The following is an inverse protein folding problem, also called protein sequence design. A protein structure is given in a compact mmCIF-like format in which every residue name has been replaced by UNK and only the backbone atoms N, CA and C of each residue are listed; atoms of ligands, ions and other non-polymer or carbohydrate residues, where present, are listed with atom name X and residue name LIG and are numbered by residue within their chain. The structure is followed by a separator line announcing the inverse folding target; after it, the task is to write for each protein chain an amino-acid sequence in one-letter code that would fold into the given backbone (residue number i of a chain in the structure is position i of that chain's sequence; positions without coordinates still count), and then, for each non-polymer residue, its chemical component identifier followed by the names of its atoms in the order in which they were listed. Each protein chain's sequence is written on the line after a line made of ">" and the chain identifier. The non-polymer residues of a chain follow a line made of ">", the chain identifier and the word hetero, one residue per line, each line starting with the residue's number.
data_IF_372528434305
#
_entry.id   IF_372528434305
#
_cell.length_a   1.000
_cell.length_b   1.000
_cell.length_c   1.000
_cell.angle_alpha   90.00
_cell.angle_beta   90.00
_cell.angle_gamma   90.00
#
_symmetry.space_group_name_H-M   'P 1'
#
loop_
_entity.id
_entity.type
_entity.pdbx_description
1 polymer ?
#
# COMPACT_ATOMS: atom_id res chain seq x y z
N UNK A 1 -28.76 -39.95 -8.20
CA UNK A 1 -27.64 -39.41 -8.37
C UNK A 1 -27.18 -38.57 -8.68
N UNK A 2 -28.00 -38.42 -9.98
CA UNK A 2 -27.63 -36.93 -10.68
C UNK A 2 -28.31 -35.68 -10.32
N UNK A 3 -29.01 -35.82 -9.31
CA UNK A 3 -29.45 -34.46 -8.81
C UNK A 3 -28.38 -33.72 -7.31
N UNK A 4 -27.81 -35.18 -6.53
CA UNK A 4 -27.60 -34.69 -5.34
C UNK A 4 -25.95 -34.53 -6.44
N UNK A 5 -25.68 -34.80 -6.84
CA UNK A 5 -24.02 -34.26 -8.14
C UNK A 5 -24.02 -32.82 -8.26
N UNK A 6 -25.50 -32.92 -9.07
CA UNK A 6 -25.88 -31.27 -9.51
C UNK A 6 -25.79 -30.25 -8.51
N UNK A 7 -26.48 -30.62 -7.57
CA UNK A 7 -26.51 -29.79 -5.76
C UNK A 7 -24.65 -29.74 -5.38
N UNK A 8 -24.19 -30.92 -5.48
CA UNK A 8 -22.25 -31.00 -5.04
C UNK A 8 -21.98 -29.75 -5.93
N UNK A 9 -21.93 -29.77 -7.34
CA UNK A 9 -21.08 -28.68 -8.58
C UNK A 9 -21.54 -27.17 -8.21
N UNK A 10 -23.25 -27.36 -7.78
CA UNK A 10 -23.23 -25.97 -7.47
C UNK A 10 -22.55 -25.30 -6.15
N UNK A 11 -22.64 -26.43 -5.57
CA UNK A 11 -22.12 -25.55 -3.78
C UNK A 11 -20.67 -25.40 -3.90
N UNK A 12 -19.65 -26.51 -4.92
CA UNK A 12 -18.03 -26.15 -5.07
C UNK A 12 -18.20 -24.57 -6.01
N UNK A 13 -19.17 -24.53 -6.74
CA UNK A 13 -19.00 -23.63 -7.66
C UNK A 13 -19.23 -22.40 -6.72
N UNK A 14 -20.29 -21.83 -5.57
CA UNK A 14 -20.51 -20.89 -4.92
C UNK A 14 -19.30 -21.01 -3.64
N UNK A 15 -18.35 -21.65 -3.36
CA UNK A 15 -17.00 -21.40 -2.41
C UNK A 15 -15.78 -21.16 -3.45
N UNK A 16 -16.01 -21.00 -4.32
CA UNK A 16 -15.04 -21.21 -5.48
C UNK A 16 -15.17 -19.56 -6.03
N UNK A 17 -16.20 -18.78 -5.45
CA UNK A 17 -16.43 -17.25 -6.05
C UNK A 17 -16.43 -16.48 -4.82
N UNK A 18 -16.18 -16.80 -3.49
CA UNK A 18 -15.83 -15.75 -2.53
C UNK A 18 -14.54 -15.20 -1.72
N UNK A 19 -13.54 -15.70 -2.82
CA UNK A 19 -11.96 -15.44 -2.50
C UNK A 19 -11.35 -14.18 -3.30
N UNK A 20 -12.30 -13.66 -3.54
CA UNK A 20 -11.60 -12.16 -4.35
C UNK A 20 -11.43 -11.22 -3.01
N UNK A 21 -10.35 -11.09 -2.31
CA UNK A 21 -10.55 -10.07 -1.02
C UNK A 21 -9.45 -9.28 -1.92
N UNK A 22 -10.60 -8.21 -2.20
CA UNK A 22 -9.38 -7.13 -2.90
C UNK A 22 -9.14 -6.20 -1.25
N UNK A 23 -8.07 -5.88 -1.62
CA UNK A 23 -7.18 -5.14 -0.14
C UNK A 23 -7.60 -3.96 -0.31
N UNK A 24 -8.54 -3.46 0.85
CA UNK A 24 -9.40 -2.22 0.82
C UNK A 24 -8.37 -1.21 1.76
N UNK A 25 -7.43 -1.28 1.11
CA UNK A 25 -5.91 -0.39 2.34
C UNK A 25 -5.83 0.55 0.60
N UNK A 26 -6.56 1.91 1.00
CA UNK A 26 -6.13 3.10 0.60
C UNK A 26 -4.70 3.18 -0.44
N UNK A 27 -4.24 3.49 -1.38
CA UNK A 27 -3.24 2.88 -2.06
C UNK A 27 -2.36 3.94 -1.78
N UNK A 28 -1.50 4.04 -0.75
CA UNK A 28 -0.76 5.16 0.24
C UNK A 28 0.70 4.87 -1.23
N UNK A 29 0.73 4.87 -1.94
CA UNK A 29 1.80 5.01 -3.36
C UNK A 29 1.74 6.52 -3.60
N UNK A 30 2.62 7.16 -3.19
CA UNK A 30 2.87 8.55 -3.83
C UNK A 30 3.89 8.16 -4.87
N UNK A 31 3.98 9.42 -5.87
CA UNK A 31 4.58 9.61 -6.97
C UNK A 31 5.78 10.75 -6.92
N UNK A 32 6.95 11.00 -7.21
CA UNK A 32 7.68 11.63 -7.35
C UNK A 32 7.24 12.75 -7.03
N UNK A 33 7.58 14.00 -6.38
CA UNK A 33 6.29 15.13 -5.85
C UNK A 33 6.78 15.74 -4.57
N UNK A 34 6.40 16.74 -4.46
CA UNK A 34 6.39 17.62 -2.99
C UNK A 34 5.05 17.52 -2.28
N UNK A 35 5.22 17.08 -1.42
CA UNK A 35 3.62 16.77 -0.51
C UNK A 35 3.82 17.19 0.70
N UNK A 36 2.79 18.22 1.13
CA UNK A 36 2.54 18.56 2.66
C UNK A 36 1.98 17.40 3.87
N UNK A 37 2.05 17.69 5.12
CA UNK A 37 2.32 16.78 5.92
C UNK A 37 0.23 16.38 6.03
N UNK A 38 -0.27 17.03 5.31
CA UNK A 38 -2.11 17.04 5.08
C UNK A 38 -2.36 15.81 4.26
N UNK A 39 -1.50 15.56 2.78
CA UNK A 39 -1.94 15.08 1.73
C UNK A 39 -2.05 13.70 2.61
N UNK A 40 -0.40 13.38 3.72
CA UNK A 40 -1.04 10.97 3.95
C UNK A 40 -2.00 11.44 5.37
N UNK A 41 -2.57 11.86 5.54
CA UNK A 41 -3.55 12.13 6.63
C UNK A 41 -3.28 11.09 8.14
N UNK A 42 -1.84 11.87 8.18
CA UNK A 42 -1.21 11.48 9.48
C UNK A 42 -1.75 12.00 10.90
N UNK A 43 -1.74 10.67 11.70
CA UNK A 43 -2.68 11.16 13.04
C UNK A 43 -1.50 11.27 14.00
N UNK A 44 -1.62 12.51 14.79
CA UNK A 44 -0.96 12.93 16.13
C UNK A 44 -0.57 11.66 16.72
N UNK A 45 1.02 11.46 17.08
CA UNK A 45 1.68 10.98 18.11
C UNK A 45 1.77 9.00 17.40
N UNK A 46 1.96 9.41 16.01
CA UNK A 46 2.14 7.98 15.58
C UNK A 46 3.43 8.11 14.33
N UNK A 47 4.20 6.93 14.55
CA UNK A 47 5.35 6.53 13.87
C UNK A 47 5.18 6.17 12.66
N UNK A 48 5.55 7.02 11.47
CA UNK A 48 5.57 6.20 10.33
C UNK A 48 6.73 5.82 9.26
N UNK A 49 6.92 4.83 8.77
CA UNK A 49 7.61 3.75 7.92
C UNK A 49 7.51 4.24 6.44
N UNK A 50 8.30 4.61 5.45
CA UNK A 50 8.00 5.06 4.66
C UNK A 50 9.00 3.58 3.16
N UNK A 51 8.68 3.56 2.46
CA UNK A 51 8.80 2.24 1.69
C UNK A 51 9.14 2.49 0.35
N UNK A 52 10.52 2.42 -0.54
CA UNK A 52 10.44 2.46 -2.14
C UNK A 52 9.62 1.35 -2.46
N UNK A 53 8.74 1.07 -3.16
CA UNK A 53 7.91 0.26 -3.75
C UNK A 53 8.21 0.27 -5.61
N UNK A 54 8.83 0.96 -6.13
CA UNK A 54 9.43 1.00 -7.14
C UNK A 54 10.48 -0.76 -7.61
N UNK A 55 10.54 -1.32 -8.76
CA UNK A 55 10.91 -1.92 -8.91
C UNK A 55 12.48 -1.72 -9.38
N UNK A 56 12.31 -0.65 -9.82
CA UNK A 56 13.78 -0.01 -11.16
C UNK A 56 14.55 1.12 -10.76
N UNK A 57 13.73 1.86 -9.63
CA UNK A 57 14.50 3.50 -9.27
C UNK A 57 14.30 3.24 -7.91
N UNK A 58 15.86 3.99 -7.42
CA UNK A 58 16.08 4.38 -6.32
C UNK A 58 15.07 6.05 -5.73
N UNK A 59 14.82 6.12 -4.72
CA UNK A 59 14.24 7.41 -4.35
C UNK A 59 15.03 7.68 -3.51
N UNK A 60 15.38 8.98 -3.43
CA UNK A 60 15.45 10.31 -2.70
C UNK A 60 13.96 11.16 -1.69
N UNK A 61 13.67 10.60 -0.97
CA UNK A 61 13.12 11.22 0.24
C UNK A 61 13.94 12.32 1.00
N UNK A 62 13.34 13.45 1.15
CA UNK A 62 13.70 14.57 2.43
C UNK A 62 12.67 15.31 2.53
N UNK A 63 12.55 15.34 3.98
CA UNK A 63 11.87 15.66 5.07
C UNK A 63 12.35 17.31 5.07
N UNK A 64 11.21 18.28 5.37
CA UNK A 64 11.37 19.88 5.55
C UNK A 64 10.68 20.25 6.48
N UNK A 65 11.32 20.99 7.61
CA UNK A 65 10.10 21.85 8.19
C UNK A 65 9.43 22.90 7.72
N UNK A 66 8.72 23.55 8.77
CA UNK A 66 7.78 24.86 8.37
C UNK A 66 8.47 25.99 7.86
N UNK A 67 9.66 26.18 8.26
CA UNK A 67 11.05 27.28 7.50
C UNK A 67 11.90 26.49 6.22
N UNK A 68 11.04 25.10 5.77
CA UNK A 68 12.02 24.89 4.47
C UNK A 68 13.07 24.26 4.86
N UNK A 69 13.48 23.95 6.08
CA UNK A 69 15.21 23.54 6.34
C UNK A 69 14.86 22.20 7.03
N UNK A 70 16.09 21.44 5.59
CA UNK A 70 16.16 19.74 5.78
C UNK A 70 15.93 19.73 6.97
N UNK A 71 15.35 18.30 7.81
CA UNK A 71 15.40 17.91 8.76
C UNK A 71 15.95 16.56 8.48
N UNK A 72 15.36 15.55 7.82
CA UNK A 72 16.03 14.38 7.15
C UNK A 72 16.28 14.09 5.90
N UNK A 73 16.85 13.39 4.93
CA UNK A 73 16.87 12.90 4.30
C UNK A 73 17.49 11.36 4.09
N UNK A 74 16.97 10.45 3.51
CA UNK A 74 16.81 9.14 3.34
C UNK A 74 17.24 8.47 1.89
N UNK A 75 17.72 8.10 1.13
CA UNK A 75 17.79 7.45 -0.16
C UNK A 75 17.17 6.05 0.01
N UNK A 76 16.51 5.48 -0.59
CA UNK A 76 15.91 4.10 -0.13
C UNK A 76 16.29 3.16 -1.46
N UNK A 77 16.49 2.49 -1.70
CA UNK A 77 16.76 1.44 -3.15
C UNK A 77 15.31 1.01 -3.45
N UNK A 78 15.81 0.29 -4.55
CA UNK A 78 14.44 -0.33 -4.96
C UNK A 78 14.01 -1.59 -4.54
N UNK A 79 12.59 -1.59 -4.41
CA UNK A 79 12.18 -2.48 -3.16
C UNK A 79 12.22 -2.25 -1.79
N UNK A 80 13.00 -1.60 -1.65
CA UNK A 80 13.75 -1.51 -0.13
C UNK A 80 12.33 -2.10 0.89
N UNK A 81 13.23 -2.57 2.18
CA UNK A 81 12.22 -2.82 3.15
C UNK A 81 11.79 -2.07 4.07
N UNK A 82 10.62 -2.27 4.72
CA UNK A 82 9.94 -1.12 5.83
C UNK A 82 10.84 -1.22 6.96
#
# INVERSE_FOLDING_TARGET
>A
MKKYIAIFLILIGLISTTFISIPAFTKNIFTEGVYKSSDFNFSEDKTYFVQNVSSENAVFLTLYDENQLVIQSIRLEANSNK
#
